data_IF_646681857707
#
_entry.id   IF_646681857707
#
_cell.length_a   1.000
_cell.length_b   1.000
_cell.length_c   1.000
_cell.angle_alpha   90.00
_cell.angle_beta   90.00
_cell.angle_gamma   90.00
#
_symmetry.space_group_name_H-M   'P 1'
#
loop_
_entity.id
_entity.type
_entity.pdbx_description
1 polymer ?
#
# COMPACT_ATOMS: atom_id res chain seq x y z
N UNK A 1 -0.17 -7.12 1.76
CA UNK A 1 0.62 -6.41 2.09
C UNK A 1 2.06 -7.25 1.24
N UNK A 2 2.27 -8.42 1.47
CA UNK A 2 3.61 -9.36 1.28
C UNK A 2 3.61 -8.74 -0.44
N UNK A 3 2.77 -9.36 -1.35
CA UNK A 3 2.95 -8.70 -2.50
C UNK A 3 3.35 -7.57 -2.92
N UNK A 4 2.95 -6.38 -2.57
CA UNK A 4 3.36 -5.27 -2.75
C UNK A 4 4.80 -5.52 -2.75
N UNK A 5 5.43 -5.27 -1.39
CA UNK A 5 6.80 -5.04 -1.32
C UNK A 5 7.39 -6.17 -1.82
N UNK A 6 6.78 -7.39 -2.24
CA UNK A 6 7.68 -8.36 -3.29
C UNK A 6 8.43 -7.76 -4.87
N UNK A 7 7.05 -6.80 -5.41
CA UNK A 7 6.98 -6.17 -6.50
C UNK A 7 8.28 -4.99 -6.18
N UNK A 8 8.16 -4.44 -5.22
CA UNK A 8 9.12 -3.18 -4.88
C UNK A 8 10.66 -3.82 -4.49
N UNK A 9 10.85 -4.63 -3.82
CA UNK A 9 12.07 -5.35 -3.84
C UNK A 9 12.36 -5.76 -5.41
N UNK A 10 11.88 -6.20 -6.15
CA UNK A 10 12.09 -7.01 -7.40
C UNK A 10 12.68 -5.46 -8.22
N UNK A 11 12.14 -4.79 -8.39
CA UNK A 11 12.01 -3.80 -8.90
C UNK A 11 13.66 -2.87 -8.42
N UNK A 12 14.11 -3.00 -7.04
CA UNK A 12 14.75 -2.00 -6.56
C UNK A 12 16.10 -3.28 -6.62
N UNK A 13 16.13 -4.66 -7.03
CA UNK A 13 17.06 -5.31 -7.20
C UNK A 13 17.52 -5.93 -9.06
N UNK A 14 16.40 -5.45 -9.54
CA UNK A 14 16.43 -5.87 -10.82
C UNK A 14 17.26 -4.91 -12.31
N UNK A 15 18.27 -5.63 -12.69
CA UNK A 15 19.25 -4.96 -13.49
C UNK A 15 18.12 -4.95 -14.66
N UNK A 16 17.61 -5.65 -15.07
CA UNK A 16 16.56 -5.59 -16.59
C UNK A 16 15.71 -4.85 -16.71
N UNK A 17 16.36 -3.45 -17.55
CA UNK A 17 14.99 -2.62 -17.50
C UNK A 17 13.40 -2.78 -17.44
N UNK A 18 13.40 -4.45 -18.69
CA UNK A 18 12.24 -4.88 -18.81
C UNK A 18 11.20 -5.61 -18.09
N UNK A 19 12.02 -6.11 -16.96
CA UNK A 19 11.50 -6.70 -15.85
C UNK A 19 11.34 -5.75 -14.71
N UNK A 20 12.12 -4.65 -14.72
CA UNK A 20 11.84 -3.50 -13.56
C UNK A 20 10.05 -3.09 -14.16
N UNK A 21 10.39 -2.53 -15.13
CA UNK A 21 8.98 -2.26 -15.76
C UNK A 21 7.59 -3.19 -15.56
N UNK A 22 7.75 -3.84 -16.02
CA UNK A 22 6.78 -5.17 -15.36
C UNK A 22 6.47 -5.02 -14.39
N UNK A 23 7.47 -5.31 -13.28
CA UNK A 23 6.81 -5.31 -11.69
C UNK A 23 6.15 -3.96 -11.53
N UNK A 24 6.71 -3.26 -12.06
CA UNK A 24 6.41 -1.40 -12.03
C UNK A 24 4.81 -1.52 -12.11
N UNK A 25 4.49 -2.05 -13.14
CA UNK A 25 3.21 -1.84 -13.86
C UNK A 25 2.33 -3.09 -13.01
N UNK A 26 2.62 -4.19 -12.37
CA UNK A 26 1.87 -4.80 -11.19
C UNK A 26 1.71 -4.44 -9.86
N UNK A 27 2.86 -3.52 -9.81
CA UNK A 27 2.93 -2.80 -7.92
C UNK A 27 1.69 -2.24 -8.21
N UNK A 28 1.65 -0.92 -9.12
CA UNK A 28 0.69 0.22 -9.26
C UNK A 28 -0.69 -0.61 -9.50
N UNK A 29 -1.10 -1.84 -10.33
CA UNK A 29 -2.27 -2.64 -10.36
C UNK A 29 -2.60 -2.30 -8.85
N UNK A 30 -1.84 -3.45 -8.13
CA UNK A 30 -1.77 -3.82 -6.64
C UNK A 30 -2.39 -2.91 -5.72
N UNK A 31 -1.29 -1.82 -5.83
CA UNK A 31 -1.37 -0.64 -4.99
C UNK A 31 -3.08 0.51 -5.09
N UNK A 32 -3.64 0.45 -6.58
CA UNK A 32 -5.17 0.51 -6.71
C UNK A 32 -5.41 -0.39 -6.14
N UNK A 33 -5.53 -2.00 -5.88
CA UNK A 33 -6.73 -2.36 -5.53
C UNK A 33 -6.53 -2.63 -3.93
N UNK A 34 -5.37 -2.09 -3.47
CA UNK A 34 -5.43 -2.10 -1.60
C UNK A 34 -6.09 -1.01 -1.38
N UNK A 35 -5.88 0.66 -2.23
CA UNK A 35 -7.03 1.20 -1.87
C UNK A 35 -8.00 1.12 -1.79
N UNK A 36 -9.06 0.08 -2.80
CA UNK A 36 -9.96 0.16 -3.41
C UNK A 36 -10.93 -1.14 -1.79
N UNK A 37 -9.83 -2.15 -1.23
CA UNK A 37 -10.54 -2.94 -0.48
C UNK A 37 -10.14 -2.32 0.77
N UNK A 38 -9.03 -1.06 1.19
CA UNK A 38 -9.21 -0.32 2.45
C UNK A 38 -10.53 0.63 2.59
N UNK A 39 -11.00 0.92 1.25
CA UNK A 39 -12.52 1.42 1.40
C UNK A 39 -13.76 0.66 1.92
N UNK A 40 -13.52 -0.28 0.98
CA UNK A 40 -14.84 -1.66 1.30
C UNK A 40 -14.70 -1.96 2.48
N UNK A 41 -13.42 -2.08 3.54
CA UNK A 41 -13.24 -3.13 4.32
C UNK A 41 -13.79 -1.70 5.88
N UNK A 42 -13.44 -0.21 5.66
CA UNK A 42 -14.15 0.69 6.12
C UNK A 42 -15.49 0.61 6.13
N UNK A 43 -16.06 0.46 5.12
CA UNK A 43 -17.76 0.76 4.82
C UNK A 43 -18.12 -0.49 5.42
N UNK A 44 -17.47 -1.41 5.83
CA UNK A 44 -17.87 -2.68 6.46
C UNK A 44 -17.39 -3.37 8.17
N UNK A 45 -16.82 -1.92 8.28
CA UNK A 45 -16.34 -1.80 10.00
C UNK A 45 -15.78 -3.06 9.92
N UNK A 46 -14.48 -3.74 9.47
CA UNK A 46 -13.99 -4.81 9.05
C UNK A 46 -12.37 -4.37 9.71
N UNK A 47 -12.32 -3.14 9.66
CA UNK A 47 -10.82 -2.59 10.31
C UNK A 47 -11.33 -2.45 11.43
N UNK A 48 -10.03 -3.05 12.46
CA UNK A 48 -9.67 -2.39 13.83
C UNK A 48 -8.83 -1.21 13.83
N UNK A 49 -9.36 -0.09 14.42
CA UNK A 49 -8.46 1.44 14.08
C UNK A 49 -7.16 0.51 15.00
N UNK A 50 -5.82 1.24 14.70
CA UNK A 50 -4.95 1.38 15.10
C UNK A 50 -4.72 2.41 16.39
N UNK A 51 -3.96 2.64 17.63
CA UNK A 51 -3.75 3.78 18.04
C UNK A 51 -3.97 5.02 17.12
N UNK A 52 -5.03 6.10 17.76
CA UNK A 52 -4.67 7.10 16.71
C UNK A 52 -3.79 7.85 17.50
N UNK A 53 -2.96 8.91 16.62
CA UNK A 53 -2.27 9.99 17.99
C UNK A 53 -3.45 11.33 17.68
N UNK A 54 -3.00 11.54 19.33
CA UNK A 54 -5.03 12.34 19.73
C UNK A 54 -3.84 14.03 19.59
N UNK A 55 -3.47 15.15 18.98
CA UNK A 55 -2.70 16.12 19.67
C UNK A 55 -4.12 17.06 20.78
N UNK A 56 -3.45 17.19 21.52
CA UNK A 56 -4.69 18.18 22.19
C UNK A 56 -4.69 19.12 21.73
N UNK A 57 -5.90 20.20 21.71
CA UNK A 57 -5.87 21.06 21.66
C UNK A 57 -5.84 22.29 22.12
N UNK A 58 -4.77 22.22 22.75
CA UNK A 58 -4.22 23.45 23.70
C UNK A 58 -2.72 24.16 22.64
N UNK A 59 -2.17 23.37 21.47
CA UNK A 59 -1.53 22.94 21.05
C UNK A 59 -1.32 23.94 19.71
N UNK A 60 -2.66 24.18 19.37
CA UNK A 60 -3.47 25.11 18.15
C UNK A 60 -3.05 26.61 18.46
#
# INVERSE_FOLDING_TARGET
>A
AAGLVTCSQVMGKCLREDVGMLFGQIHMKKAQAGVTLLRLSKKKGWIVPPPLHVRNSEQA
#
